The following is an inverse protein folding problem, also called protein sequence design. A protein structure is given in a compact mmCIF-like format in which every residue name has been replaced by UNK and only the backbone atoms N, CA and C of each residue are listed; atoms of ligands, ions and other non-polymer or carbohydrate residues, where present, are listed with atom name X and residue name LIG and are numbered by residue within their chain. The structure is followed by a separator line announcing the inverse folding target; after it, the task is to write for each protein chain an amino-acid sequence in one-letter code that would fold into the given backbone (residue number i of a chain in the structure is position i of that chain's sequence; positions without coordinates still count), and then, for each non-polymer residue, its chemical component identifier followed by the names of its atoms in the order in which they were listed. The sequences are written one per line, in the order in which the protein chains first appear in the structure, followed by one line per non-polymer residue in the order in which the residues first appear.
data_IF_003340069412
#
_entry.id   IF_003340069412
#
_cell.length_a   1.000
_cell.length_b   1.000
_cell.length_c   1.000
_cell.angle_alpha   90.00
_cell.angle_beta   90.00
_cell.angle_gamma   90.00
#
_symmetry.space_group_name_H-M   'P 1'
#
loop_
_entity.id
_entity.type
_entity.pdbx_description
1 polymer ?
#
# COMPACT_ATOMS: atom_id res chain seq x y z
N UNK A 1 5.73 -1.08 -6.13
CA UNK A 1 6.84 -0.57 -7.66
C UNK A 1 8.08 -1.51 -6.71
N UNK A 2 8.88 -1.64 -7.67
CA UNK A 2 10.52 -2.35 -7.49
C UNK A 2 11.49 -1.13 -7.16
N UNK A 3 12.51 -1.44 -6.58
CA UNK A 3 13.81 -0.44 -6.92
C UNK A 3 15.01 -1.62 -6.31
N UNK A 4 15.39 -1.24 -7.99
CA UNK A 4 16.90 -2.11 -7.43
C UNK A 4 17.90 -1.14 -7.47
N UNK A 5 18.86 -1.67 -5.82
CA UNK A 5 19.86 -0.45 -5.07
C UNK A 5 20.65 -2.22 -5.10
N UNK A 6 22.43 -1.50 -4.99
CA UNK A 6 23.66 -1.98 -5.03
C UNK A 6 24.06 -1.86 -3.30
N UNK A 7 24.41 -3.07 -2.90
CA UNK A 7 24.57 -2.86 -1.50
C UNK A 7 25.48 -1.94 -0.76
N UNK A 8 26.38 -1.23 -1.59
CA UNK A 8 26.97 0.15 -1.64
C UNK A 8 26.02 1.52 -0.97
N UNK A 9 24.80 1.52 -1.91
CA UNK A 9 24.53 2.51 -1.76
C UNK A 9 22.80 2.31 -0.43
N UNK A 10 22.71 1.18 -0.55
CA UNK A 10 21.79 0.43 0.74
C UNK A 10 22.61 0.75 2.11
N UNK A 11 23.48 0.32 2.54
CA UNK A 11 24.59 0.78 3.62
C UNK A 11 24.35 1.79 3.81
N UNK A 12 24.55 3.14 2.90
CA UNK A 12 24.53 4.30 3.15
C UNK A 12 23.30 5.15 3.34
N UNK A 13 22.06 4.72 2.66
CA UNK A 13 20.87 5.05 3.33
C UNK A 13 20.02 3.78 3.46
N UNK A 14 20.38 3.26 5.16
CA UNK A 14 19.30 1.85 5.21
C UNK A 14 18.17 2.63 5.46
N UNK A 15 18.21 3.58 6.20
CA UNK A 15 16.83 3.95 6.62
C UNK A 15 15.93 4.39 6.09
N UNK A 16 16.21 4.98 5.06
CA UNK A 16 14.98 5.21 3.89
C UNK A 16 14.96 4.05 2.68
N UNK A 17 15.64 3.20 2.83
CA UNK A 17 15.20 1.85 1.87
C UNK A 17 14.41 1.00 2.75
N UNK A 18 14.61 1.16 4.05
CA UNK A 18 13.62 0.74 5.20
C UNK A 18 12.33 1.16 5.16
N UNK A 19 12.47 2.63 5.01
CA UNK A 19 11.18 3.28 4.87
C UNK A 19 10.10 2.94 3.85
N UNK A 20 10.82 3.42 2.42
CA UNK A 20 10.30 2.62 1.03
C UNK A 20 9.48 1.50 1.14
N UNK A 21 10.42 0.62 2.10
CA UNK A 21 9.89 -0.80 2.19
C UNK A 21 8.55 -1.18 2.94
N UNK A 22 8.50 -0.45 4.11
CA UNK A 22 7.91 0.01 4.80
C UNK A 22 6.07 0.61 3.95
N UNK A 23 6.24 1.49 2.93
CA UNK A 23 5.60 1.88 2.05
C UNK A 23 4.58 1.34 1.25
N UNK A 24 5.43 0.16 0.66
CA UNK A 24 4.98 -0.80 -0.09
C UNK A 24 5.65 -1.03 -0.98
N UNK A 25 6.87 -0.47 -1.11
CA UNK A 25 7.88 -0.57 -2.15
C UNK A 25 8.49 -2.36 -2.04
N UNK A 26 9.09 -2.53 -3.16
CA UNK A 26 9.90 -3.54 -3.13
C UNK A 26 11.16 -3.38 -3.28
N UNK A 27 12.33 -3.42 -2.15
CA UNK A 27 13.74 -2.97 -2.67
C UNK A 27 14.46 -4.46 -2.43
N UNK A 28 15.13 -4.10 -3.47
CA UNK A 28 15.75 -5.72 -4.46
C UNK A 28 17.66 -5.19 -4.18
N UNK A 29 18.26 -5.60 -3.63
CA UNK A 29 19.71 -5.95 -3.18
C UNK A 29 19.98 -6.55 -4.41
N UNK A 30 21.19 -5.65 -5.02
CA UNK A 30 22.21 -6.62 -5.54
C UNK A 30 23.44 -6.24 -5.19
N UNK A 31 24.35 -7.75 -5.77
CA UNK A 31 25.70 -7.12 -5.68
C UNK A 31 25.94 -7.13 -7.26
N UNK A 32 26.58 -5.35 -7.19
CA UNK A 32 27.04 -5.43 -8.89
C UNK A 32 28.62 -5.98 -9.01
N UNK A 33 29.39 -6.41 -8.01
CA UNK A 33 30.56 -7.09 -8.69
C UNK A 33 30.54 -8.59 -8.66
N UNK A 34 28.94 -9.34 -8.44
CA UNK A 34 28.67 -10.52 -8.61
C UNK A 34 27.54 -10.64 -9.61
N UNK A 35 26.37 -9.97 -9.97
CA UNK A 35 25.50 -9.89 -10.75
C UNK A 35 24.64 -10.39 -10.33
N UNK A 36 24.60 -10.57 -8.85
CA UNK A 36 23.69 -11.24 -8.14
C UNK A 36 22.85 -10.69 -7.04
N UNK A 37 21.62 -11.16 -7.58
CA UNK A 37 20.24 -10.31 -6.28
C UNK A 37 20.50 -11.47 -4.65
N UNK A 38 20.83 -10.33 -4.15
CA UNK A 38 21.42 -10.94 -2.92
C UNK A 38 19.95 -11.06 -1.76
N UNK A 39 19.80 -9.75 -1.91
CA UNK A 39 18.48 -9.80 -0.94
C UNK A 39 16.94 -9.19 -1.28
N UNK A 40 16.16 -9.51 -0.95
CA UNK A 40 14.78 -8.58 -1.23
C UNK A 40 14.20 -8.23 0.20
N UNK A 41 13.87 -6.87 0.73
CA UNK A 41 13.31 -6.30 1.22
C UNK A 41 11.59 -5.79 0.53
N UNK A 42 10.45 -6.27 1.50
CA UNK A 42 9.66 -6.39 1.28
C UNK A 42 8.94 -5.82 2.67
N UNK A 43 7.81 -4.78 2.59
CA UNK A 43 7.21 -4.27 3.97
C UNK A 43 5.78 -4.39 3.10
N UNK A 44 4.73 -5.07 3.94
CA UNK A 44 3.41 -4.94 3.78
C UNK A 44 3.16 -3.59 4.51
N UNK A 45 2.62 -2.53 3.82
CA UNK A 45 1.50 -1.74 3.69
C UNK A 45 0.73 -1.61 5.15
N UNK A 46 0.93 -1.65 6.45
CA UNK A 46 0.47 -1.66 7.81
C UNK A 46 -1.18 -0.85 6.88
N UNK A 47 -2.08 -1.78 7.05
CA UNK A 47 -3.73 -1.24 7.19
C UNK A 47 -3.60 0.47 8.36
N UNK A 48 -4.04 1.44 7.41
CA UNK A 48 -4.44 2.48 8.97
C UNK A 48 -5.76 2.87 8.13
N UNK A 49 -6.77 2.21 9.20
CA UNK A 49 -7.89 2.75 9.36
C UNK A 49 -8.31 4.34 9.44
N UNK A 50 -7.76 5.07 10.09
CA UNK A 50 -7.57 6.04 10.16
C UNK A 50 -7.70 7.39 8.60
N UNK A 51 -6.42 6.79 8.09
CA UNK A 51 -6.23 7.11 6.68
C UNK A 51 -6.88 6.84 5.59
N UNK A 52 -7.48 5.55 5.75
CA UNK A 52 -8.57 5.03 4.71
C UNK A 52 -10.24 5.82 4.89
N UNK A 53 -10.08 5.81 6.08
CA UNK A 53 -11.64 6.40 6.16
C UNK A 53 -11.52 8.11 5.79
N UNK A 54 -10.40 8.83 6.24
CA UNK A 54 -10.39 9.81 5.43
C UNK A 54 -10.44 10.07 3.88
N UNK A 55 -9.27 8.97 3.62
CA UNK A 55 -9.53 9.23 1.79
C UNK A 55 -11.07 9.16 1.52
N UNK A 56 -11.62 7.89 1.81
CA UNK A 56 -13.11 8.04 1.66
C UNK A 56 -13.34 8.94 2.14
N UNK A 57 -13.92 9.94 3.06
CA UNK A 57 -14.46 10.71 3.33
C UNK A 57 -13.99 12.19 1.78
N UNK A 58 -13.16 12.06 2.02
CA UNK A 58 -12.54 13.20 0.56
C UNK A 58 -13.19 12.53 -0.83
N UNK A 59 -13.20 11.51 -0.64
CA UNK A 59 -13.45 11.09 -2.36
C UNK A 59 -15.55 10.68 -1.88
N UNK A 60 -16.31 11.01 -0.95
CA UNK A 60 -17.07 11.10 -0.71
C UNK A 60 -18.11 11.86 -1.57
N UNK A 61 -17.33 12.91 -2.44
CA UNK A 61 -18.32 14.17 -3.26
C UNK A 61 -18.03 13.53 -4.52
N UNK A 62 -17.35 12.33 -4.89
CA UNK A 62 -17.45 11.74 -6.44
C UNK A 62 -18.53 10.72 -5.98
N UNK A 63 -18.82 9.98 -5.52
CA UNK A 63 -19.94 8.89 -5.26
C UNK A 63 -20.97 10.14 -5.52
N UNK A 64 -21.26 10.04 -6.66
CA UNK A 64 -23.17 10.36 -6.69
C UNK A 64 -23.71 9.53 -7.74
N UNK A 65 -24.43 8.44 -7.66
CA UNK A 65 -25.19 8.01 -8.64
C UNK A 65 -26.46 7.46 -8.22
N UNK A 66 -27.27 8.30 -9.38
CA UNK A 66 -28.95 8.33 -8.74
C UNK A 66 -29.10 7.07 -9.08
N UNK A 67 -29.59 6.51 -7.75
CA UNK A 67 -29.72 4.59 -7.49
C UNK A 67 -28.66 3.66 -7.32
N UNK A 68 -27.62 4.00 -6.93
CA UNK A 68 -27.17 2.97 -6.12
C UNK A 68 -27.55 2.49 -4.56
N UNK A 69 -27.77 1.90 -4.55
CA UNK A 69 -27.86 1.16 -2.81
C UNK A 69 -26.98 1.29 -2.02
N UNK A 70 -25.76 0.86 -2.66
CA UNK A 70 -24.89 0.72 -1.14
C UNK A 70 -24.15 2.20 -1.37
N UNK A 71 -24.57 2.96 -2.25
CA UNK A 71 -23.85 4.56 -2.46
C UNK A 71 -24.68 5.21 -2.37
N UNK A 72 -25.62 4.99 -2.08
CA UNK A 72 -27.04 6.37 -1.57
C UNK A 72 -26.63 7.62 -0.59
N UNK A 73 -25.71 6.82 0.67
CA UNK A 73 -25.17 8.13 1.20
C UNK A 73 -23.35 7.82 1.72
N UNK A 74 -23.03 8.99 1.92
CA UNK A 74 -21.47 8.87 2.50
C UNK A 74 -21.05 7.57 3.19
N UNK A 75 -21.96 7.26 4.28
CA UNK A 75 -21.84 6.16 5.12
C UNK A 75 -22.28 4.94 4.70
N UNK A 76 -22.97 4.75 3.48
CA UNK A 76 -22.85 3.59 2.52
C UNK A 76 -21.79 3.05 1.82
N UNK A 77 -21.13 4.13 1.81
CA UNK A 77 -20.15 3.90 0.65
C UNK A 77 -18.79 3.52 1.62
N UNK A 78 -18.55 4.28 2.76
CA UNK A 78 -17.65 3.50 3.56
C UNK A 78 -18.06 2.22 4.15
N UNK A 79 -19.42 2.13 4.84
CA UNK A 79 -19.27 0.60 4.86
C UNK A 79 -19.35 -0.30 3.59
N UNK A 80 -19.96 -0.44 2.42
CA UNK A 80 -19.61 -1.03 1.14
C UNK A 80 -18.20 -1.44 1.39
N UNK A 81 -16.82 -0.47 1.45
CA UNK A 81 -16.06 -0.52 0.76
C UNK A 81 -15.00 -1.45 2.41
N UNK A 82 -15.69 -1.21 3.00
CA UNK A 82 -15.05 -1.28 4.42
C UNK A 82 -15.64 -3.10 4.59
N UNK A 83 -16.93 -3.74 4.43
CA UNK A 83 -16.96 -4.87 4.11
C UNK A 83 -16.31 -5.71 3.19
N UNK A 84 -16.17 -4.87 1.87
CA UNK A 84 -15.12 -5.76 0.54
C UNK A 84 -13.79 -5.54 1.00
N UNK A 85 -13.20 -4.68 1.61
CA UNK A 85 -11.79 -5.18 2.29
C UNK A 85 -12.43 -6.25 3.07
N UNK A 86 -12.92 -6.17 4.30
CA UNK A 86 -12.78 -7.51 5.56
C UNK A 86 -13.07 -9.09 4.53
N UNK A 87 -13.70 -9.15 3.59
CA UNK A 87 -14.02 -10.37 2.53
C UNK A 87 -12.43 -10.61 1.98
N UNK A 88 -12.15 -9.69 1.05
CA UNK A 88 -10.46 -9.29 0.43
C UNK A 88 -9.26 -10.04 1.60
N UNK A 89 -9.33 -9.35 2.66
CA UNK A 89 -8.28 -10.07 3.55
C UNK A 89 -8.96 -11.34 4.37
N UNK A 90 -10.16 -11.99 3.98
CA UNK A 90 -10.36 -13.30 4.26
C UNK A 90 -10.00 -14.22 3.85
N UNK A 91 -9.12 -14.00 2.38
CA UNK A 91 -8.91 -14.71 1.06
C UNK A 91 -7.36 -14.99 0.92
N UNK A 92 -6.89 -14.67 1.79
CA UNK A 92 -5.15 -14.76 1.64
C UNK A 92 -4.89 -16.22 2.96
#
# INVERSE_FOLDING_TARGET
MTINVSISQFRQNIADYIAKAKDGYTVILRDEKKDEQIAMLTGKKKFNPGTFEKALMAASGIFSDKNHPEWRTKKDVVKWVEQERKAANRTF
#
